data_IF_833313427233
#
_entry.id   IF_833313427233
#
_cell.length_a   1.000
_cell.length_b   1.000
_cell.length_c   1.000
_cell.angle_alpha   90.00
_cell.angle_beta   90.00
_cell.angle_gamma   90.00
#
_symmetry.space_group_name_H-M   'P 1'
#
loop_
_entity.id
_entity.type
_entity.pdbx_description
1 polymer ?
#
# COMPACT_ATOMS: atom_id res chain seq x y z
N UNK A 1 74.37 -29.59 48.87
CA UNK A 1 74.03 -28.48 48.45
C UNK A 1 72.72 -28.64 47.67
N UNK A 2 71.49 -28.35 47.75
CA UNK A 2 70.79 -27.02 47.81
C UNK A 2 70.00 -27.02 46.76
N UNK A 3 68.75 -26.52 47.42
CA UNK A 3 67.44 -26.75 46.76
C UNK A 3 67.19 -25.47 45.93
N UNK A 4 65.94 -25.51 44.80
CA UNK A 4 64.86 -24.35 44.49
C UNK A 4 65.55 -24.19 42.97
N UNK A 5 64.63 -23.51 42.07
CA UNK A 5 62.89 -23.68 42.10
C UNK A 5 62.46 -23.13 40.78
N UNK A 6 60.86 -23.89 40.18
CA UNK A 6 60.60 -23.48 39.32
C UNK A 6 59.89 -22.03 38.83
N UNK A 7 60.36 -21.83 37.56
CA UNK A 7 58.80 -20.86 36.77
C UNK A 7 57.70 -21.67 35.97
N UNK A 8 56.93 -22.15 36.72
CA UNK A 8 55.25 -22.19 35.85
C UNK A 8 54.95 -21.09 35.32
N UNK A 9 54.95 -20.40 34.23
CA UNK A 9 54.79 -18.91 34.15
C UNK A 9 53.56 -18.59 33.10
N UNK A 10 53.70 -19.51 32.28
CA UNK A 10 52.90 -19.23 30.74
C UNK A 10 51.82 -20.15 29.89
N UNK A 11 51.72 -20.97 30.73
CA UNK A 11 50.35 -21.86 30.31
C UNK A 11 49.37 -21.56 31.38
N UNK A 12 49.17 -20.78 32.22
CA UNK A 12 47.84 -20.33 33.36
C UNK A 12 47.16 -18.96 33.06
N UNK A 13 48.01 -18.21 32.07
CA UNK A 13 47.54 -16.78 31.69
C UNK A 13 46.83 -17.15 30.13
N UNK A 14 46.64 -17.97 29.79
CA UNK A 14 46.56 -18.07 28.19
C UNK A 14 44.96 -19.20 28.28
N UNK A 15 44.70 -19.86 29.66
CA UNK A 15 43.50 -20.51 30.03
C UNK A 15 42.91 -19.51 31.04
N UNK A 16 43.21 -18.29 31.33
CA UNK A 16 42.12 -17.81 32.17
C UNK A 16 41.62 -16.46 31.41
N UNK A 17 42.66 -16.06 29.92
CA UNK A 17 41.78 -15.58 29.40
C UNK A 17 40.71 -15.85 28.39
N UNK A 18 40.90 -16.74 28.22
CA UNK A 18 39.96 -18.16 27.26
C UNK A 18 38.80 -18.37 27.95
N UNK A 19 39.17 -18.55 29.39
CA UNK A 19 38.04 -18.63 30.15
C UNK A 19 37.07 -17.90 30.58
N UNK A 20 37.75 -16.60 30.85
CA UNK A 20 36.92 -15.27 31.06
C UNK A 20 36.15 -15.04 29.41
N UNK A 21 36.50 -15.11 28.49
CA UNK A 21 35.58 -15.05 27.65
C UNK A 21 34.70 -16.03 27.42
N UNK A 22 35.19 -17.96 27.73
CA UNK A 22 33.64 -18.15 27.41
C UNK A 22 32.88 -18.18 28.68
N UNK A 23 32.89 -18.06 29.68
CA UNK A 23 32.04 -17.31 30.94
C UNK A 23 31.38 -16.29 30.75
N UNK A 24 32.05 -15.56 30.03
CA UNK A 24 30.77 -14.30 29.73
C UNK A 24 29.54 -13.90 28.49
N UNK A 25 30.16 -15.50 27.63
CA UNK A 25 29.22 -15.39 26.83
C UNK A 25 28.13 -16.51 26.51
N UNK A 26 28.03 -17.28 27.56
CA UNK A 26 26.57 -18.07 28.92
C UNK A 26 25.33 -17.20 29.11
N UNK A 27 25.84 -15.86 29.41
CA UNK A 27 24.32 -15.42 29.56
C UNK A 27 23.27 -15.94 28.63
N UNK A 28 22.66 -17.36 28.78
CA UNK A 28 21.40 -17.48 27.95
C UNK A 28 20.24 -15.92 28.03
N UNK A 29 20.47 -15.28 26.75
CA UNK A 29 19.58 -14.23 26.95
C UNK A 29 18.35 -15.17 26.35
N UNK A 30 17.21 -15.69 27.55
CA UNK A 30 16.30 -16.02 27.90
C UNK A 30 15.56 -15.01 27.12
N UNK A 31 14.99 -15.03 26.11
CA UNK A 31 13.87 -13.57 25.87
C UNK A 31 12.70 -13.75 26.83
N UNK A 32 13.11 -12.94 27.93
CA UNK A 32 11.57 -12.86 28.96
C UNK A 32 10.45 -12.02 28.06
N UNK A 33 9.92 -13.36 27.11
CA UNK A 33 8.88 -13.12 26.58
C UNK A 33 7.57 -12.82 27.88
N UNK A 34 7.50 -11.92 28.66
CA UNK A 34 5.86 -11.13 29.27
C UNK A 34 4.78 -11.73 28.17
N UNK A 35 3.93 -12.55 28.47
CA UNK A 35 3.12 -12.17 27.86
C UNK A 35 2.55 -11.02 27.95
N UNK A 36 1.57 -10.07 26.96
CA UNK A 36 1.06 -8.93 27.33
C UNK A 36 -0.15 -9.57 27.92
N UNK A 37 -0.51 -9.56 28.65
CA UNK A 37 -1.76 -9.77 29.64
C UNK A 37 -2.41 -8.39 29.08
N UNK A 38 -3.65 -9.22 28.33
CA UNK A 38 -4.71 -8.28 27.55
C UNK A 38 -5.40 -7.77 28.84
N UNK A 39 -5.26 -7.10 29.69
CA UNK A 39 -6.29 -6.69 30.64
C UNK A 39 -7.05 -5.70 30.10
N UNK A 40 -8.48 -6.16 29.81
CA UNK A 40 -9.86 -5.25 29.42
C UNK A 40 -9.46 -4.08 30.30
N UNK A 41 -8.55 -2.71 29.96
CA UNK A 41 -8.62 -1.27 30.29
C UNK A 41 -9.26 -0.57 29.16
N UNK A 42 -10.30 0.14 29.65
CA UNK A 42 -10.97 0.95 28.46
C UNK A 42 -10.52 2.46 27.68
N UNK A 43 -11.64 2.38 27.04
CA UNK A 43 -10.94 3.52 26.16
C UNK A 43 -11.00 3.35 24.69
N UNK A 44 -10.02 2.81 24.40
CA UNK A 44 -9.22 2.78 22.96
C UNK A 44 -9.25 1.28 22.26
N UNK A 45 -10.73 1.23 21.48
CA UNK A 45 -10.89 0.55 20.38
C UNK A 45 -9.98 0.45 18.78
N UNK A 46 -10.01 -0.65 18.12
CA UNK A 46 -9.40 -0.64 16.77
C UNK A 46 -8.15 -0.02 16.35
N UNK A 47 -8.13 0.57 15.43
CA UNK A 47 -6.56 0.96 14.45
C UNK A 47 -5.59 1.78 15.69
N UNK A 48 -6.03 2.26 17.09
CA UNK A 48 -5.06 3.08 17.41
C UNK A 48 -4.50 2.08 18.52
N UNK A 49 -4.82 0.75 18.85
CA UNK A 49 -4.26 -0.35 19.27
C UNK A 49 -2.88 -1.10 18.62
N UNK A 50 -3.41 -1.15 17.64
CA UNK A 50 -2.80 -1.90 16.32
C UNK A 50 -1.53 -0.62 15.72
N UNK A 51 -1.67 0.82 16.08
CA UNK A 51 -0.83 1.20 15.86
C UNK A 51 0.27 1.66 16.78
N UNK A 52 0.16 1.34 18.05
CA UNK A 52 0.85 1.28 19.19
C UNK A 52 1.41 0.00 19.02
N UNK A 53 0.92 -0.84 19.35
CA UNK A 53 2.02 -2.41 19.17
C UNK A 53 2.93 -2.29 17.80
N UNK A 54 2.43 -1.71 16.65
CA UNK A 54 3.30 -1.66 15.34
C UNK A 54 4.63 -0.73 15.52
N UNK A 55 4.46 0.19 16.01
CA UNK A 55 5.18 1.16 16.51
C UNK A 55 5.78 0.99 17.43
N UNK A 56 6.08 0.31 19.00
CA UNK A 56 6.85 -0.88 19.88
C UNK A 56 7.89 -1.62 18.31
N UNK A 57 7.05 -2.40 17.50
CA UNK A 57 7.78 -3.52 16.84
C UNK A 57 8.86 -2.43 16.00
N UNK A 58 8.54 -1.39 15.77
CA UNK A 58 9.49 -0.66 14.32
C UNK A 58 10.01 0.31 14.59
N UNK A 59 9.96 1.06 15.84
CA UNK A 59 10.64 1.99 16.32
C UNK A 59 12.04 2.26 16.97
N UNK A 60 12.45 3.15 16.47
CA UNK A 60 14.03 3.23 16.25
C UNK A 60 14.32 3.42 18.05
N UNK A 61 14.99 2.28 18.54
CA UNK A 61 15.07 2.40 20.16
C UNK A 61 15.54 3.28 20.66
N UNK A 62 16.70 4.54 19.89
CA UNK A 62 17.00 5.74 20.69
C UNK A 62 15.83 6.86 19.84
N UNK A 63 15.42 6.67 19.41
CA UNK A 63 14.23 8.09 19.39
C UNK A 63 13.14 7.55 19.79
N UNK A 64 12.50 6.40 19.95
CA UNK A 64 11.47 5.76 20.27
C UNK A 64 9.80 6.37 19.20
N UNK A 65 10.55 6.67 18.01
CA UNK A 65 9.39 7.29 16.73
C UNK A 65 9.98 5.77 15.18
N UNK A 66 8.89 5.90 14.24
CA UNK A 66 8.72 5.13 13.48
C UNK A 66 9.33 6.45 12.48
N UNK A 67 10.78 6.49 11.71
CA UNK A 67 10.99 7.71 10.86
C UNK A 67 11.42 7.22 9.59
N UNK A 68 10.99 7.94 8.96
CA UNK A 68 11.11 7.52 7.08
C UNK A 68 12.76 6.94 6.63
N UNK A 69 13.85 7.64 7.55
CA UNK A 69 15.03 7.24 6.90
C UNK A 69 15.46 5.58 7.74
N UNK A 70 14.40 5.07 8.59
CA UNK A 70 14.88 3.85 9.38
C UNK A 70 14.09 2.80 8.26
N UNK A 71 12.68 3.67 7.76
CA UNK A 71 12.25 2.78 6.39
C UNK A 71 13.12 2.61 5.32
N UNK A 72 13.95 3.50 4.44
CA UNK A 72 14.65 3.56 3.70
C UNK A 72 15.61 2.32 4.02
N UNK A 73 16.63 2.80 4.75
CA UNK A 73 17.31 2.06 5.32
C UNK A 73 17.19 0.32 5.25
N UNK A 74 16.17 0.13 5.82
CA UNK A 74 15.46 -1.56 5.99
C UNK A 74 15.67 -2.04 4.88
N UNK A 75 14.31 -1.33 3.69
CA UNK A 75 14.54 -1.43 2.68
C UNK A 75 15.84 -1.49 1.63
N UNK A 76 16.90 -0.80 1.61
CA UNK A 76 17.80 -0.32 1.24
C UNK A 76 19.04 -1.93 1.70
N UNK A 77 18.84 -2.62 2.69
CA UNK A 77 19.45 -3.41 3.11
C UNK A 77 18.86 -4.85 2.72
N UNK A 78 17.55 -4.88 2.70
CA UNK A 78 16.69 -5.75 2.06
C UNK A 78 16.72 -5.94 0.56
N UNK A 79 17.12 -4.72 -0.22
CA UNK A 79 17.44 -4.89 -1.78
C UNK A 79 19.11 -5.44 -1.97
N UNK A 80 19.86 -5.44 -0.84
CA UNK A 80 21.33 -5.44 -1.30
C UNK A 80 21.34 -7.11 -0.97
N UNK A 81 20.52 -7.57 0.30
CA UNK A 81 20.61 -8.94 0.65
C UNK A 81 19.98 -9.88 -1.12
N UNK A 82 18.96 -8.98 -1.55
CA UNK A 82 18.18 -9.87 -2.38
C UNK A 82 19.36 -9.77 -3.74
N UNK A 83 20.29 -8.81 -3.76
CA UNK A 83 21.50 -8.14 -4.68
C UNK A 83 22.40 -9.67 -4.82
N UNK A 84 22.73 -9.13 -3.44
CA UNK A 84 23.42 -10.47 -3.04
C UNK A 84 23.42 -12.14 -3.47
N UNK A 85 22.42 -12.17 -4.55
CA UNK A 85 22.22 -13.34 -4.82
C UNK A 85 23.31 -15.33 -4.34
N UNK A 86 22.64 -14.96 -3.09
CA UNK A 86 23.57 -16.26 -2.05
C UNK A 86 22.28 -17.37 -2.69
N UNK A 87 22.75 -17.95 -3.42
CA UNK A 87 21.85 -19.49 -3.60
C UNK A 87 22.00 -20.78 -2.07
N UNK A 88 20.82 -19.56 -1.51
CA UNK A 88 20.55 -20.51 -0.19
C UNK A 88 19.25 -21.29 -0.19
N UNK A 89 18.93 -21.79 -1.06
CA UNK A 89 17.45 -22.34 -1.56
C UNK A 89 17.67 -23.93 -0.66
N UNK A 90 17.51 -23.90 0.89
CA UNK A 90 17.84 -25.28 1.47
C UNK A 90 16.49 -26.22 0.95
N UNK A 91 15.87 -25.83 0.15
CA UNK A 91 14.76 -26.63 -0.48
C UNK A 91 13.65 -26.31 0.72
N UNK A 92 13.50 -25.29 1.48
CA UNK A 92 12.24 -24.90 2.34
C UNK A 92 11.52 -24.37 1.45
N UNK A 93 10.03 -25.37 2.06
CA UNK A 93 8.74 -25.11 1.72
C UNK A 93 8.24 -24.35 2.39
N UNK A 94 8.15 -23.03 2.35
CA UNK A 94 7.12 -22.10 3.37
C UNK A 94 5.99 -21.92 3.02
N UNK A 95 5.31 -22.42 4.26
CA UNK A 95 3.32 -22.66 4.41
C UNK A 95 3.20 -21.91 5.55
N UNK A 96 2.00 -21.09 5.37
CA UNK A 96 1.42 -20.25 5.84
C UNK A 96 0.74 -20.88 7.15
N UNK A 97 1.08 -20.36 8.35
CA UNK A 97 0.38 -21.10 9.23
C UNK A 97 -0.75 -20.39 9.77
N UNK A 98 -1.26 -19.45 9.43
CA UNK A 98 -2.50 -18.59 9.45
C UNK A 98 -2.36 -17.59 10.46
N UNK A 99 -3.27 -17.45 11.62
CA UNK A 99 -4.41 -17.49 11.27
C UNK A 99 -4.99 -16.88 10.29
N UNK A 100 -6.09 -18.34 9.69
CA UNK A 100 -6.68 -18.00 8.27
C UNK A 100 -8.05 -17.30 7.88
N UNK A 101 -8.60 -16.94 9.25
CA UNK A 101 -9.82 -16.86 9.25
C UNK A 101 -9.65 -15.02 10.03
N UNK A 102 -8.49 -14.32 9.99
CA UNK A 102 -8.21 -13.13 11.03
C UNK A 102 -7.70 -12.19 9.50
N UNK A 103 -8.43 -11.56 8.49
CA UNK A 103 -7.85 -10.39 7.67
C UNK A 103 -7.23 -9.39 8.22
N UNK A 104 -6.28 -8.71 7.37
CA UNK A 104 -5.82 -7.85 7.64
C UNK A 104 -6.68 -6.29 6.60
N UNK A 105 -6.40 -5.49 7.11
CA UNK A 105 -6.94 -4.24 6.38
C UNK A 105 -7.10 -3.88 4.44
N UNK A 106 -8.35 -4.42 3.78
CA UNK A 106 -8.59 -3.86 2.82
C UNK A 106 -8.50 -2.63 2.32
N UNK A 107 -8.29 -2.78 0.93
CA UNK A 107 -8.78 -0.95 0.31
C UNK A 107 -9.24 -1.40 -1.01
N UNK A 108 -9.25 -2.26 -1.95
CA UNK A 108 -9.62 -2.38 -2.75
C UNK A 108 -10.43 -3.81 -3.20
N UNK A 109 -11.49 -4.22 -3.62
CA UNK A 109 -12.20 -4.84 -3.77
C UNK A 109 -12.34 -5.06 -5.28
N UNK A 110 -12.48 -6.04 -6.22
CA UNK A 110 -12.93 -6.24 -7.46
C UNK A 110 -13.39 -7.17 -8.28
N UNK A 111 -14.53 -7.54 -8.96
CA UNK A 111 -15.01 -8.60 -9.13
C UNK A 111 -14.90 -8.73 -10.58
N UNK A 112 -13.99 -10.01 -11.23
CA UNK A 112 -13.83 -9.96 -12.51
C UNK A 112 -15.55 -10.50 -13.34
N UNK A 113 -15.40 -9.51 -14.42
CA UNK A 113 -16.41 -8.68 -15.26
C UNK A 113 -16.89 -9.87 -15.70
N UNK A 114 -16.13 -11.05 -16.24
CA UNK A 114 -16.65 -12.22 -16.89
C UNK A 114 -16.84 -13.63 -16.32
N UNK A 115 -16.02 -13.53 -15.34
CA UNK A 115 -16.93 -14.06 -14.31
C UNK A 115 -16.46 -14.09 -12.90
N UNK A 116 -17.70 -13.81 -11.65
CA UNK A 116 -18.33 -13.32 -10.30
C UNK A 116 -17.54 -14.38 -9.91
N UNK A 117 -17.39 -15.80 -10.16
CA UNK A 117 -16.45 -16.24 -8.83
C UNK A 117 -14.81 -16.07 -8.76
N UNK A 118 -14.12 -15.14 -9.42
CA UNK A 118 -12.84 -14.27 -9.45
C UNK A 118 -13.19 -13.03 -8.51
N UNK A 119 -12.37 -13.06 -7.57
CA UNK A 119 -12.85 -11.64 -6.83
C UNK A 119 -11.18 -11.37 -6.80
N UNK A 120 -10.79 -10.35 -7.16
CA UNK A 120 -9.35 -9.66 -6.69
C UNK A 120 -9.63 -8.85 -5.44
N UNK A 121 -8.78 -9.11 -4.42
CA UNK A 121 -8.47 -7.51 -3.19
C UNK A 121 -7.41 -7.09 -2.92
N UNK A 122 -7.08 -5.90 -2.82
CA UNK A 122 -5.92 -5.37 -2.37
C UNK A 122 -5.53 -5.34 -1.01
N UNK A 123 -4.50 -5.23 -0.29
CA UNK A 123 -4.21 -4.94 1.11
C UNK A 123 -3.96 -3.87 0.98
N UNK A 124 -3.78 -3.15 2.46
CA UNK A 124 -2.60 -1.85 2.90
C UNK A 124 -1.24 -2.18 2.72
N UNK A 125 -1.14 -3.51 3.31
CA UNK A 125 0.31 -4.30 3.38
C UNK A 125 0.14 -5.76 3.24
N UNK A 126 -0.47 -6.62 2.69
CA UNK A 126 -0.73 -7.43 2.34
C UNK A 126 -0.51 -8.00 0.80
N UNK A 127 -0.36 -7.02 -0.02
CA UNK A 127 -0.33 -6.94 -1.36
C UNK A 127 -1.90 -7.68 -1.93
N UNK A 128 -1.93 -7.84 -2.96
CA UNK A 128 -2.86 -8.53 -3.94
C UNK A 128 -3.06 -9.96 -3.73
N UNK A 129 -4.59 -10.08 -3.54
CA UNK A 129 -5.15 -11.58 -3.47
C UNK A 129 -6.23 -11.76 -4.70
N UNK A 130 -6.44 -13.07 -4.93
CA UNK A 130 -7.05 -13.34 -5.57
C UNK A 130 -7.89 -14.71 -5.04
N UNK A 131 -9.15 -14.71 -5.21
CA UNK A 131 -10.21 -15.88 -4.85
C UNK A 131 -10.93 -16.18 -6.15
N UNK A 132 -10.97 -17.66 -6.60
CA UNK A 132 -11.44 -18.03 -8.00
C UNK A 132 -12.77 -18.83 -7.41
N UNK A 133 -13.47 -18.71 -5.82
CA UNK A 133 -14.49 -19.48 -5.14
C UNK A 133 -14.98 -18.55 -4.54
N UNK A 134 -15.27 -17.60 -4.99
CA UNK A 134 -16.89 -16.20 -4.08
C UNK A 134 -15.59 -16.20 -2.93
N UNK A 135 -14.98 -16.18 -2.97
CA UNK A 135 -13.81 -15.36 -1.56
C UNK A 135 -14.23 -16.35 -0.56
N UNK A 136 -14.42 -18.14 -0.83
CA UNK A 136 -13.90 -18.70 0.15
C UNK A 136 -12.76 -19.15 0.25
N UNK A 137 -11.80 -18.67 -0.40
CA UNK A 137 -9.99 -19.04 -0.49
C UNK A 137 -9.36 -18.19 -1.37
N UNK A 138 -8.38 -17.49 -0.91
CA UNK A 138 -7.37 -16.55 -1.20
C UNK A 138 -6.53 -17.16 -1.62
N UNK A 139 -5.96 -16.91 -2.92
CA UNK A 139 -4.21 -16.78 -2.68
C UNK A 139 -3.49 -15.34 -3.15
N UNK A 140 -2.00 -15.45 -2.66
CA UNK A 140 -1.84 -14.25 -2.89
C UNK A 140 -0.95 -14.26 -3.94
N UNK A 141 -0.90 -13.07 -4.66
CA UNK A 141 0.01 -12.96 -5.70
C UNK A 141 0.97 -12.15 -5.84
N UNK A 142 2.16 -13.21 -5.84
CA UNK A 142 3.77 -13.11 -5.22
C UNK A 142 4.79 -13.66 -6.79
N UNK A 143 5.64 -12.42 -7.11
CA UNK A 143 6.21 -11.34 -6.36
C UNK A 143 5.25 -10.42 -6.63
N UNK A 144 4.60 -9.86 -6.31
CA UNK A 144 4.22 -8.26 -6.40
C UNK A 144 5.37 -7.68 -6.21
N UNK A 145 6.10 -7.01 -7.42
CA UNK A 145 7.16 -6.13 -7.52
C UNK A 145 7.60 -5.02 -6.44
N UNK A 146 8.43 -5.55 -5.37
CA UNK A 146 8.63 -4.41 -4.09
C UNK A 146 7.55 -3.81 -3.51
N UNK A 147 6.28 -3.89 -3.86
CA UNK A 147 5.18 -2.82 -3.20
C UNK A 147 3.80 -3.60 -2.70
N UNK A 148 3.79 -3.72 -1.73
CA UNK A 148 2.34 -4.46 -1.03
C UNK A 148 1.36 -3.55 -0.57
N UNK A 149 1.46 -2.35 -0.40
CA UNK A 149 -0.02 -1.31 -0.56
C UNK A 149 -0.80 -1.17 -1.77
N UNK A 150 -1.74 -2.33 -1.74
CA UNK A 150 -3.03 -2.08 -2.94
C UNK A 150 -3.53 -1.52 -3.06
N UNK A 151 -3.97 0.11 -3.38
CA UNK A 151 -4.86 0.90 -2.63
C UNK A 151 -5.95 0.30 -4.03
N UNK A 152 -6.42 0.34 -5.13
CA UNK A 152 -7.44 0.40 -5.71
C UNK A 152 -6.82 -0.53 -7.52
N UNK A 153 -8.01 -1.45 -7.83
CA UNK A 153 -7.82 -2.33 -8.52
C UNK A 153 -8.98 -1.92 -10.20
N UNK A 154 -8.62 -2.50 -10.66
CA UNK A 154 -10.02 -2.08 -12.39
C UNK A 154 -9.59 -3.18 -13.04
N UNK A 155 -10.99 -3.38 -13.82
CA UNK A 155 -10.46 -4.34 -14.97
C UNK A 155 -11.22 -3.58 -16.72
N UNK A 156 -10.36 -3.71 -17.37
CA UNK A 156 -10.67 -2.80 -19.26
C UNK A 156 -11.70 -4.08 -19.70
N UNK A 157 -12.18 -3.34 -20.88
CA UNK A 157 -13.33 -4.01 -21.22
C UNK A 157 -13.05 -5.45 -22.00
N UNK A 158 -11.24 -5.70 -22.41
CA UNK A 158 -10.41 -6.38 -22.73
C UNK A 158 -9.86 -8.00 -21.88
N UNK A 159 -10.56 -6.91 -20.64
CA UNK A 159 -9.95 -8.31 -19.54
C UNK A 159 -8.94 -8.20 -18.76
N UNK A 160 -8.10 -6.81 -18.90
CA UNK A 160 -6.43 -6.54 -18.31
C UNK A 160 -6.93 -6.08 -16.67
N UNK A 161 -6.31 -6.34 -16.00
CA UNK A 161 -6.46 -5.91 -14.56
C UNK A 161 -5.08 -5.59 -14.11
N UNK A 162 -5.50 -4.08 -13.46
CA UNK A 162 -5.09 -3.46 -13.24
C UNK A 162 -4.90 -2.89 -12.27
N UNK A 163 -4.00 -1.91 -11.27
CA UNK A 163 -4.18 -1.75 -9.44
C UNK A 163 -3.13 -1.14 -9.67
N UNK A 164 -3.60 0.26 -8.49
CA UNK A 164 -2.46 1.30 -8.26
C UNK A 164 -2.27 0.93 -6.51
N UNK A 165 -0.60 0.73 -6.69
CA UNK A 165 -0.37 1.13 -4.77
C UNK A 165 -0.61 2.52 -4.70
N UNK A 166 -0.71 2.57 -3.05
CA UNK A 166 -0.11 3.78 -2.15
C UNK A 166 -1.43 4.65 -2.15
N UNK A 167 -2.10 5.17 -0.75
CA UNK A 167 -2.90 5.94 -0.39
C UNK A 167 -2.99 6.83 0.63
N UNK A 168 -3.35 7.93 0.57
CA UNK A 168 -3.14 9.21 0.98
C UNK A 168 -3.89 9.27 2.49
N UNK A 169 -4.70 8.13 2.79
CA UNK A 169 -5.12 7.66 4.32
C UNK A 169 -4.08 7.43 5.36
N UNK A 170 -3.12 6.28 4.43
CA UNK A 170 -2.01 5.75 4.95
C UNK A 170 -0.50 6.10 5.12
N UNK A 171 0.35 6.01 6.59
CA UNK A 171 1.74 6.57 6.68
C UNK A 171 2.32 5.62 7.04
N UNK A 172 3.89 5.55 6.35
CA UNK A 172 4.40 5.18 7.39
C UNK A 172 4.96 4.81 8.86
N UNK A 173 4.83 6.28 9.06
CA UNK A 173 4.87 6.88 10.60
C UNK A 173 3.81 6.95 11.83
N UNK A 174 2.53 6.42 11.00
CA UNK A 174 1.82 6.22 11.37
C UNK A 174 0.60 7.12 12.93
N UNK A 175 1.07 7.76 12.44
CA UNK A 175 0.73 9.34 13.77
C UNK A 175 0.08 10.24 12.84
N UNK A 176 -1.02 10.64 14.40
CA UNK A 176 -2.23 12.00 13.79
C UNK A 176 -3.22 11.85 13.06
N UNK A 177 -3.37 11.44 12.20
CA UNK A 177 -4.80 11.45 11.34
C UNK A 177 -4.81 9.92 10.65
N UNK A 178 -3.29 9.50 10.23
CA UNK A 178 -3.03 8.26 9.31
C UNK A 178 -2.78 6.65 10.17
N UNK A 179 -3.69 6.02 9.86
CA UNK A 179 -3.15 4.31 10.34
C UNK A 179 -2.02 4.46 9.54
N UNK A 180 -0.79 3.29 10.16
CA UNK A 180 0.06 3.04 9.52
C UNK A 180 -0.02 2.08 7.86
N UNK A 181 1.06 2.47 7.56
CA UNK A 181 0.65 1.86 6.13
C UNK A 181 2.33 1.96 5.71
N UNK A 182 2.29 1.52 4.45
CA UNK A 182 3.59 1.55 3.12
C UNK A 182 3.45 2.29 2.03
N UNK A 183 4.56 3.24 1.67
CA UNK A 183 4.47 4.36 0.56
C UNK A 183 3.55 3.53 -0.63
N UNK A 184 3.36 3.59 -1.65
CA UNK A 184 2.95 3.37 -3.36
C UNK A 184 4.28 3.62 -3.84
N UNK A 185 4.03 3.21 -5.22
CA UNK A 185 5.48 2.67 -6.21
C UNK A 185 4.36 2.63 -7.60
N UNK A 186 2.96 3.01 -7.90
CA UNK A 186 2.43 3.56 -9.02
C UNK A 186 1.81 2.36 -9.41
N UNK A 187 1.57 2.18 -11.04
CA UNK A 187 1.05 1.61 -11.67
C UNK A 187 1.07 -0.01 -12.22
N UNK A 188 0.45 -1.56 -11.90
CA UNK A 188 1.06 -2.22 -12.32
C UNK A 188 -0.47 -2.95 -13.15
N UNK A 189 -0.10 -3.90 -13.84
CA UNK A 189 -1.04 -4.89 -14.56
C UNK A 189 -0.54 -6.58 -13.86
N UNK A 190 -1.64 -7.00 -13.47
CA UNK A 190 -1.64 -8.56 -13.37
C UNK A 190 -1.75 -8.99 -14.45
N UNK A 191 -1.25 -10.22 -14.93
CA UNK A 191 -1.40 -11.32 -16.01
C UNK A 191 -2.30 -12.61 -15.31
N UNK A 192 -3.44 -12.40 -15.51
CA UNK A 192 -3.62 -14.01 -14.77
C UNK A 192 -3.07 -15.33 -15.27
N UNK A 193 -2.92 -15.20 -16.32
CA UNK A 193 -2.86 -16.80 -17.35
C UNK A 193 -1.03 -16.48 -17.04
N UNK A 194 -0.54 -15.65 -16.55
CA UNK A 194 1.15 -15.96 -16.29
C UNK A 194 1.36 -16.01 -14.74
N UNK A 195 0.51 -15.02 -14.02
CA UNK A 195 0.33 -15.01 -12.66
C UNK A 195 1.34 -13.89 -12.59
N UNK A 196 2.01 -13.09 -13.32
CA UNK A 196 3.06 -11.62 -13.48
C UNK A 196 2.08 -10.82 -13.01
N UNK A 197 3.30 -9.72 -12.31
CA UNK A 197 2.92 -8.41 -12.25
C UNK A 197 3.88 -7.77 -12.82
N UNK A 198 3.16 -7.06 -13.68
CA UNK A 198 4.08 -6.11 -14.74
C UNK A 198 4.37 -4.38 -14.57
N UNK A 199 5.07 -3.90 -14.05
CA UNK A 199 5.33 -2.19 -13.58
C UNK A 199 4.59 -1.93 -15.14
N UNK A 200 3.70 -0.98 -14.78
CA UNK A 200 2.80 -0.15 -16.14
C UNK A 200 3.85 1.58 -16.31
N UNK A 201 3.52 2.36 -14.73
CA UNK A 201 4.17 3.64 -14.62
C UNK A 201 4.40 3.71 -12.90
N UNK A 202 5.91 3.73 -12.68
CA UNK A 202 6.66 3.39 -11.31
C UNK A 202 7.54 4.17 -11.19
N UNK A 203 8.22 4.35 -9.83
CA UNK A 203 9.16 5.00 -9.79
C UNK A 203 10.58 3.97 -9.99
N UNK A 204 11.37 4.49 -10.04
CA UNK A 204 12.57 3.77 -10.23
C UNK A 204 13.27 3.02 -9.04
N UNK A 205 12.85 3.55 -8.23
CA UNK A 205 13.10 2.98 -6.55
C UNK A 205 11.61 3.80 -6.04
N UNK A 206 11.20 2.67 -4.90
CA UNK A 206 9.93 2.95 -4.72
C UNK A 206 10.71 3.86 -3.08
N UNK A 207 9.60 5.28 -3.41
CA UNK A 207 9.51 6.13 -2.71
C UNK A 207 9.45 5.57 -0.64
N UNK A 208 10.22 6.25 -0.06
CA UNK A 208 9.67 6.81 1.40
C UNK A 208 8.84 7.74 1.96
N UNK A 209 8.73 8.25 0.97
CA UNK A 209 7.80 9.71 1.70
C UNK A 209 6.87 9.74 0.69
N UNK A 210 5.23 9.88 1.20
CA UNK A 210 4.02 9.35 0.09
C UNK A 210 4.29 10.97 -0.44
N UNK A 211 5.43 11.59 -1.03
CA UNK A 211 5.35 12.84 -1.54
C UNK A 211 5.91 13.02 -2.70
N UNK A 212 6.07 12.00 -3.46
CA UNK A 212 6.85 12.15 -4.63
C UNK A 212 5.60 11.83 -5.78
N UNK A 213 5.79 12.17 -7.15
CA UNK A 213 4.96 11.55 -8.30
C UNK A 213 4.85 9.85 -8.12
N UNK A 214 3.25 9.08 -8.00
CA UNK A 214 3.31 7.59 -7.88
C UNK A 214 3.52 6.81 -6.81
N UNK A 215 3.45 7.98 -5.73
CA UNK A 215 3.89 7.54 -4.35
C UNK A 215 2.46 7.20 -3.50
N UNK A 216 1.18 7.85 -4.00
CA UNK A 216 -0.43 7.38 -4.23
C UNK A 216 -1.08 7.53 -5.70
N UNK A 217 -1.67 6.34 -5.74
CA UNK A 217 -2.38 6.18 -6.74
C UNK A 217 -3.73 5.55 -5.88
N UNK A 218 -4.48 6.96 -5.71
CA UNK A 218 -5.90 6.37 -4.36
C UNK A 218 -6.48 5.75 -5.11
N UNK A 219 -7.30 5.81 -6.66
CA UNK A 219 -8.27 5.54 -7.10
C UNK A 219 -7.71 5.18 -8.70
N UNK A 220 -8.58 4.34 -9.34
CA UNK A 220 -8.53 3.71 -10.25
C UNK A 220 -9.56 3.23 -11.25
N UNK A 221 -9.82 3.93 -12.32
CA UNK A 221 -11.32 3.22 -13.44
C UNK A 221 -10.78 3.30 -14.44
N UNK A 222 -11.60 2.49 -15.49
CA UNK A 222 -11.26 2.27 -17.11
C UNK A 222 -12.67 2.33 -17.59
N UNK A 223 -12.71 2.70 -18.80
CA UNK A 223 -13.72 2.92 -20.14
C UNK A 223 -13.20 2.31 -21.39
N UNK A 224 -13.40 1.23 -21.70
CA UNK A 224 -13.04 0.82 -22.97
C UNK A 224 -11.81 -0.22 -22.58
N UNK A 225 -10.85 0.24 -23.16
CA UNK A 225 -9.05 0.27 -22.80
C UNK A 225 -8.13 1.55 -22.48
N UNK A 226 -8.98 2.28 -22.18
CA UNK A 226 -8.96 3.99 -21.15
C UNK A 226 -8.89 3.66 -19.57
N UNK A 227 -7.42 4.00 -19.09
CA UNK A 227 -7.04 4.12 -17.54
C UNK A 227 -7.67 5.35 -17.05
N UNK A 228 -8.31 5.69 -16.12
CA UNK A 228 -7.74 6.88 -15.21
C UNK A 228 -7.49 7.05 -13.67
N UNK A 229 -6.81 7.72 -13.50
CA UNK A 229 -5.96 7.23 -12.10
C UNK A 229 -6.12 8.24 -11.64
N UNK A 230 -6.87 8.86 -10.04
CA UNK A 230 -7.14 9.31 -9.22
C UNK A 230 -5.32 9.48 -8.32
N UNK A 231 -4.92 10.44 -8.37
CA UNK A 231 -3.22 10.67 -7.78
C UNK A 231 -3.55 11.64 -6.82
N UNK A 232 -2.09 11.41 -6.10
CA UNK A 232 -1.54 12.92 -5.11
C UNK A 232 -1.93 14.11 -5.46
N UNK A 233 -2.01 14.91 -4.28
CA UNK A 233 -2.26 16.57 -4.61
C UNK A 233 -0.70 16.95 -5.20
N UNK A 234 -0.96 17.74 -6.23
CA UNK A 234 -0.22 18.36 -7.33
C UNK A 234 -0.27 17.44 -8.91
N UNK A 235 -1.13 16.37 -8.99
CA UNK A 235 -1.12 15.54 -10.36
C UNK A 235 -2.84 15.63 -10.27
N UNK A 236 -3.53 15.13 -9.27
CA UNK A 236 -4.97 15.12 -9.97
C UNK A 236 -5.48 13.67 -10.65
N UNK A 237 -6.65 14.34 -11.24
CA UNK A 237 -6.76 12.80 -11.88
C UNK A 237 -6.04 13.10 -13.25
N UNK A 238 -5.88 11.91 -14.01
CA UNK A 238 -5.26 11.68 -15.16
C UNK A 238 -5.76 10.49 -15.89
N UNK A 239 -5.88 10.69 -17.01
CA UNK A 239 -6.17 9.40 -18.17
C UNK A 239 -4.99 8.97 -19.22
N UNK A 240 -5.03 7.90 -19.46
CA UNK A 240 -3.92 7.15 -20.60
C UNK A 240 -4.93 6.40 -21.09
N UNK A 241 -4.59 6.69 -22.66
CA UNK A 241 -5.10 5.25 -23.73
C UNK A 241 -3.43 4.47 -23.95
N UNK A 242 -3.88 3.27 -24.09
CA UNK A 242 -2.43 2.19 -24.47
C UNK A 242 -2.38 2.90 -25.84
N UNK A 243 -1.32 2.39 -26.49
CA UNK A 243 -0.86 2.42 -27.96
C UNK A 243 -1.74 1.32 -28.78
N UNK A 244 -1.28 1.08 -30.07
CA UNK A 244 -1.82 0.26 -31.02
C UNK A 244 -1.32 -1.40 -30.66
N UNK A 245 -0.46 -1.46 -29.61
CA UNK A 245 0.41 -2.72 -29.08
C UNK A 245 -0.54 -3.30 -28.11
N UNK A 246 -1.24 -2.46 -27.26
CA UNK A 246 -1.82 -2.62 -25.71
C UNK A 246 -0.87 -1.78 -24.65
N UNK A 247 -0.35 -0.85 -24.73
CA UNK A 247 1.12 -0.12 -23.83
C UNK A 247 0.43 1.09 -23.21
N UNK A 248 0.82 1.16 -22.28
CA UNK A 248 0.49 2.53 -21.72
C UNK A 248 1.87 3.09 -21.36
N UNK A 249 1.91 4.69 -21.46
CA UNK A 249 2.87 5.39 -21.12
C UNK A 249 3.45 5.02 -19.75
N UNK A 250 4.57 5.34 -20.09
CA UNK A 250 5.39 4.26 -18.43
C UNK A 250 5.92 5.52 -17.50
N UNK A 251 5.80 6.97 -18.42
CA UNK A 251 5.81 8.11 -17.37
C UNK A 251 4.84 9.34 -17.41
N UNK A 252 4.41 9.46 -16.36
CA UNK A 252 3.39 10.58 -15.84
C UNK A 252 2.95 11.45 -17.22
N UNK A 253 4.13 12.14 -17.72
CA UNK A 253 4.16 12.66 -19.24
C UNK A 253 3.37 12.36 -20.25
N UNK A 254 2.95 10.92 -20.24
CA UNK A 254 2.00 10.57 -21.54
C UNK A 254 0.74 10.76 -20.75
N UNK A 255 0.38 11.01 -19.66
CA UNK A 255 -0.80 10.97 -19.31
C UNK A 255 -1.16 12.62 -18.80
N UNK A 256 -2.68 12.70 -19.11
CA UNK A 256 -3.73 14.13 -19.36
C UNK A 256 -4.57 14.41 -18.29
N UNK A 257 -4.17 15.20 -17.45
CA UNK A 257 -5.37 15.92 -16.86
C UNK A 257 -6.49 15.93 -17.71
N UNK A 258 -7.73 15.56 -17.64
CA UNK A 258 -9.43 16.17 -18.28
C UNK A 258 -9.87 17.07 -17.63
N UNK A 259 -9.40 17.47 -16.12
CA UNK A 259 -10.12 17.99 -15.33
C UNK A 259 -9.59 19.63 -15.02
N UNK A 260 -10.23 20.61 -15.25
CA UNK A 260 -9.89 21.97 -15.32
C UNK A 260 -10.69 22.77 -13.79
N UNK A 261 -9.89 23.60 -13.09
CA UNK A 261 -10.59 24.28 -12.17
C UNK A 261 -11.47 25.47 -12.99
N UNK A 262 -12.49 26.01 -12.98
CA UNK A 262 -13.28 27.05 -13.91
C UNK A 262 -12.96 28.08 -13.66
N UNK A 263 -13.02 28.60 -14.44
CA UNK A 263 -12.31 30.29 -14.23
C UNK A 263 -10.97 30.82 -14.57
N UNK A 264 -10.02 29.91 -13.96
CA UNK A 264 -8.65 30.22 -13.96
C UNK A 264 -8.25 29.44 -14.90
N UNK A 265 -8.73 28.25 -15.11
CA UNK A 265 -9.03 27.31 -16.68
C UNK A 265 -7.06 26.39 -16.32
N UNK A 266 -7.20 26.00 -14.89
CA UNK A 266 -6.00 25.54 -14.92
C UNK A 266 -5.79 23.89 -14.46
N UNK A 267 -5.32 23.13 -14.74
CA UNK A 267 -5.52 21.48 -14.31
C UNK A 267 -5.78 21.51 -12.79
N UNK A 268 -7.28 20.77 -12.12
CA UNK A 268 -7.54 20.60 -10.58
C UNK A 268 -6.65 19.49 -10.37
N UNK A 269 -5.62 19.53 -9.80
CA UNK A 269 -4.53 19.00 -9.37
C UNK A 269 -4.57 18.56 -8.10
N UNK A 270 -5.87 19.12 -6.90
CA UNK A 270 -6.09 18.15 -5.82
C UNK A 270 -6.04 16.56 -5.44
N UNK A 271 -5.55 16.60 -4.73
CA UNK A 271 -5.79 14.84 -4.41
C UNK A 271 -7.20 14.20 -4.98
N UNK A 272 -7.37 13.42 -5.80
CA UNK A 272 -8.40 12.63 -5.82
C UNK A 272 -8.80 11.45 -4.85
N UNK A 273 -9.69 11.52 -4.04
CA UNK A 273 -10.04 10.43 -3.28
C UNK A 273 -10.45 8.89 -4.04
N UNK A 274 -11.32 9.47 -4.85
CA UNK A 274 -12.49 8.25 -5.48
C UNK A 274 -12.94 8.63 -6.84
N UNK A 275 -13.01 7.33 -7.74
CA UNK A 275 -13.59 7.68 -9.12
C UNK A 275 -14.32 5.94 -9.52
N UNK A 276 -15.49 6.82 -9.83
CA UNK A 276 -16.63 6.02 -10.44
C UNK A 276 -16.71 6.52 -11.89
N UNK A 277 -16.77 5.64 -12.74
CA UNK A 277 -17.76 5.20 -14.13
C UNK A 277 -18.43 3.99 -14.73
N UNK A 278 -19.87 4.83 -14.92
CA UNK A 278 -20.36 4.18 -15.36
C UNK A 278 -20.52 3.96 -16.79
N UNK A 279 -21.34 2.91 -17.16
CA UNK A 279 -21.31 1.98 -18.48
C UNK A 279 -21.63 2.88 -20.08
N UNK A 280 -22.41 3.92 -19.58
CA UNK A 280 -22.73 5.22 -20.99
C UNK A 280 -21.41 6.00 -20.68
N UNK A 281 -20.30 6.40 -19.81
CA UNK A 281 -19.30 6.56 -19.45
C UNK A 281 -19.62 8.24 -18.66
N UNK A 282 -20.67 8.01 -18.14
CA UNK A 282 -20.89 8.79 -17.28
C UNK A 282 -19.88 8.68 -15.99
N UNK A 283 -19.10 10.00 -15.54
CA UNK A 283 -17.72 10.13 -14.55
C UNK A 283 -18.60 10.39 -12.98
N UNK A 284 -17.91 9.96 -12.03
CA UNK A 284 -17.95 10.93 -11.03
C UNK A 284 -16.49 10.99 -10.16
N UNK A 285 -15.79 11.66 -10.03
CA UNK A 285 -14.62 11.86 -9.44
C UNK A 285 -14.98 13.03 -8.08
N UNK A 286 -14.55 12.08 -7.12
CA UNK A 286 -14.57 12.64 -5.65
C UNK A 286 -13.54 13.01 -5.26
N UNK A 287 -12.78 14.51 -5.12
CA UNK A 287 -11.86 14.94 -3.97
C UNK A 287 -11.96 15.52 -2.73
N UNK A 288 -11.18 15.82 -2.01
CA UNK A 288 -11.60 16.77 -0.47
C UNK A 288 -12.47 17.57 -0.93
N UNK A 289 -13.80 18.26 -0.44
CA UNK A 289 -14.25 18.82 0.16
C UNK A 289 -15.16 19.48 -1.93
N UNK A 290 -15.35 18.54 -2.39
CA UNK A 290 -15.70 18.80 -3.54
C UNK A 290 -15.84 17.05 -4.22
N UNK A 291 -16.77 16.70 -5.69
CA UNK A 291 -16.91 16.48 -6.85
C UNK A 291 -16.79 16.85 -8.02
N UNK A 292 -16.37 16.52 -8.88
CA UNK A 292 -16.49 16.49 -10.29
C UNK A 292 -17.58 15.82 -11.02
N UNK A 293 -18.59 15.97 -11.95
CA UNK A 293 -18.94 15.26 -12.43
C UNK A 293 -18.80 15.13 -14.12
N UNK A 294 -18.92 14.04 -14.81
CA UNK A 294 -18.87 13.94 -16.17
C UNK A 294 -19.80 13.36 -16.98
N UNK A 295 -20.56 13.72 -18.22
CA UNK A 295 -21.47 13.28 -19.06
C UNK A 295 -20.36 11.59 -19.75
N UNK A 296 -19.30 12.11 -19.86
CA UNK A 296 -18.29 11.00 -21.01
C UNK A 296 -16.63 10.89 -20.49
N UNK A 297 -16.25 11.78 -19.50
CA UNK A 297 -15.28 12.25 -19.12
C UNK A 297 -13.89 12.74 -19.98
N UNK A 298 -14.35 13.02 -21.15
CA UNK A 298 -13.49 13.96 -21.93
C UNK A 298 -13.43 15.27 -21.33
N UNK A 299 -12.10 16.49 -21.82
CA UNK A 299 -11.86 17.34 -21.05
C UNK A 299 -12.66 18.48 -21.52
N UNK A 300 -13.07 19.24 -20.77
CA UNK A 300 -13.82 20.73 -20.41
C UNK A 300 -15.28 19.98 -19.97
N UNK A 301 -15.65 18.42 -19.89
CA UNK A 301 -17.30 18.15 -19.85
C UNK A 301 -17.37 18.29 -18.44
N UNK A 302 -16.37 18.10 -17.54
CA UNK A 302 -16.66 17.92 -16.15
C UNK A 302 -17.01 19.43 -15.35
N UNK A 303 -18.51 19.33 -14.18
CA UNK A 303 -19.15 20.19 -13.64
C UNK A 303 -18.42 19.80 -12.33
N UNK A 304 -18.11 20.95 -11.66
CA UNK A 304 -17.91 21.01 -9.97
C UNK A 304 -19.29 20.72 -9.20
N UNK A 305 -19.23 20.24 -7.91
CA UNK A 305 -20.12 20.22 -7.05
C UNK A 305 -19.52 20.52 -5.60
N UNK A 306 -19.33 21.28 -4.39
CA UNK A 306 -18.57 21.67 -3.58
C UNK A 306 -19.88 20.88 -2.70
N UNK A 307 -19.09 20.05 -1.19
CA UNK A 307 -19.37 18.90 -0.32
C UNK A 307 -18.47 20.12 0.75
N UNK A 308 -19.60 20.78 1.60
CA UNK A 308 -19.35 21.24 2.60
C UNK A 308 -19.35 20.79 3.70
N UNK A 309 -18.08 20.79 4.69
CA UNK A 309 -17.50 20.10 6.01
C UNK A 309 -17.25 18.69 5.55
N UNK A 310 -17.00 18.27 3.70
CA UNK A 310 -16.33 16.49 3.90
C UNK A 310 -14.90 17.04 3.46
N UNK A 311 -14.17 16.25 4.29
CA UNK A 311 -12.62 16.08 4.09
C UNK A 311 -12.00 15.06 3.04
N UNK A 312 -12.92 13.74 3.45
CA UNK A 312 -12.92 11.88 2.63
C UNK A 312 -14.16 11.87 1.99
N UNK A 313 -14.04 11.78 0.93
CA UNK A 313 -15.33 11.88 -0.19
C UNK A 313 -15.34 10.88 -1.08
N UNK A 314 -16.45 9.55 -0.86
CA UNK A 314 -16.38 8.50 -1.99
C UNK A 314 -17.48 8.11 -2.40
N UNK A 315 -17.91 7.96 -3.72
CA UNK A 315 -18.88 7.59 -3.97
C UNK A 315 -18.93 6.68 -5.77
N UNK A 316 -20.43 6.49 -5.71
CA UNK A 316 -20.39 5.58 -6.67
C UNK A 316 -21.84 5.80 -7.31
N UNK A 317 -21.58 5.09 -8.63
CA UNK A 317 -23.12 5.96 -9.33
C UNK A 317 -23.78 4.34 -9.67
N UNK A 318 -24.95 4.38 -9.62
CA UNK A 318 -25.72 3.68 -9.83
C UNK A 318 -26.01 2.45 -11.34
N UNK A 319 -25.19 1.59 -11.26
CA UNK A 319 -25.76 0.53 -12.45
C UNK A 319 -26.36 0.55 -13.30
N UNK A 320 -27.81 0.47 -12.70
CA UNK A 320 -29.13 0.66 -13.38
C UNK A 320 -29.47 2.00 -14.11
N UNK A 321 -28.91 2.77 -13.22
CA UNK A 321 -29.16 4.48 -13.87
C UNK A 321 -28.37 5.53 -13.24
N UNK A 322 -27.33 5.29 -14.06
CA UNK A 322 -26.46 6.40 -14.64
C UNK A 322 -26.76 7.74 -14.17
N UNK A 323 -28.04 7.97 -13.85
CA UNK A 323 -28.17 9.76 -13.37
C UNK A 323 -28.40 9.62 -11.74
N UNK A 324 -28.51 8.69 -11.14
CA UNK A 324 -28.51 8.34 -9.77
C UNK A 324 -27.11 8.34 -9.35
N UNK A 325 -26.72 8.79 -8.43
CA UNK A 325 -25.61 8.51 -7.52
C UNK A 325 -25.19 8.60 -6.46
N UNK A 326 -24.63 7.95 -5.73
CA UNK A 326 -24.54 7.96 -3.92
C UNK A 326 -23.19 8.34 -3.63
N UNK A 327 -23.27 9.06 -2.48
CA UNK A 327 -21.95 10.28 -1.83
C UNK A 327 -21.84 10.12 -0.82
N UNK A 328 -20.91 9.24 -0.16
CA UNK A 328 -20.64 9.42 1.26
C UNK A 328 -19.32 10.30 1.60
N UNK A 329 -19.53 11.34 2.46
CA UNK A 329 -18.85 12.35 3.13
C UNK A 329 -18.25 12.21 4.62
N UNK A 330 -16.97 12.05 4.88
CA UNK A 330 -16.87 12.38 6.09
C UNK A 330 -15.68 13.40 6.70
N UNK A 331 -15.81 13.64 7.86
CA UNK A 331 -14.86 15.25 8.55
C UNK A 331 -14.08 14.11 9.64
N UNK A 332 -13.77 12.92 9.56
CA UNK A 332 -12.89 12.02 10.79
C UNK A 332 -13.46 12.42 11.79
N UNK A 333 -14.60 13.00 12.02
CA UNK A 333 -15.48 12.54 13.49
C UNK A 333 -17.14 11.79 12.96
N UNK A 334 -17.65 12.21 11.83
CA UNK A 334 -18.78 11.88 11.58
C UNK A 334 -19.23 11.31 10.14
N UNK A 335 -20.10 10.65 9.64
CA UNK A 335 -20.96 10.75 8.19
C UNK A 335 -21.54 11.54 8.25
N UNK A 336 -20.99 12.38 7.13
CA UNK A 336 -22.22 13.40 6.70
C UNK A 336 -22.95 13.12 5.52
N UNK A 337 -24.25 13.14 5.72
CA UNK A 337 -25.43 13.33 4.40
C UNK A 337 -25.44 14.99 3.35
N UNK A 338 -24.73 14.40 2.38
CA UNK A 338 -24.53 15.38 1.13
C UNK A 338 -26.19 16.01 1.64
N UNK A 339 -26.21 17.20 1.59
CA UNK A 339 -27.67 17.69 1.05
C UNK A 339 -27.41 17.74 -0.42
#
# INVERSE_FOLDING_TARGET
>A
MNIKTIIVGSLAVVGLTAGLTYINSNKEVKSSYNPLEYGKSETSSGPEKINEYLNMLRANPQTGKVEYSDYQAARNQVMKLAAMKQNKSLGMVWEQMGPDNVGGRGRAIWVDRFNSNIIYAGSVAGGLHVSYNNGNTWTNVHPLGDNLSVSCITQTDNGRIFFGTGSAFESPTGTGLGSPGFPGNGLYEYVPSTGQVVPIMVNGNVPALPSVSLSIVNAIGARGNRLYLGMTSGTGLVYADPDGSGNYPSTLSGWTNPVVIPGPNIPETSLVNDIDIASDGSMLVCYSGKIYTSPDGSPNSFSITNVTGGSRISGAIAPSDPNVMYIVSTNGAQVLNPS
#
